data_IF_703504583092
#
_entry.id   IF_703504583092
#
_cell.length_a   1.000
_cell.length_b   1.000
_cell.length_c   1.000
_cell.angle_alpha   90.00
_cell.angle_beta   90.00
_cell.angle_gamma   90.00
#
_symmetry.space_group_name_H-M   'P 1'
#
loop_
_entity.id
_entity.type
_entity.pdbx_description
1 polymer ?
#
# COMPACT_ATOMS: atom_id res chain seq x y z
N UNK A 1 10.58 -15.69 4.10
CA UNK A 1 9.04 -15.41 3.63
C UNK A 1 9.02 -14.14 3.27
N UNK A 2 8.25 -14.58 2.13
CA UNK A 2 7.68 -13.50 0.96
C UNK A 2 6.93 -12.29 1.96
N UNK A 3 7.41 -10.84 1.97
CA UNK A 3 6.56 -10.00 2.30
C UNK A 3 6.07 -8.98 1.08
N UNK A 4 4.80 -8.62 1.20
CA UNK A 4 4.00 -7.93 0.27
C UNK A 4 4.82 -6.36 0.24
N UNK A 5 4.25 -5.07 -0.18
CA UNK A 5 4.45 -3.69 0.40
C UNK A 5 3.98 -2.69 -0.84
N UNK A 6 3.29 -1.85 -0.11
CA UNK A 6 2.82 -0.37 -1.04
C UNK A 6 3.59 0.09 -0.52
N UNK A 7 3.87 1.47 -1.62
CA UNK A 7 5.18 2.47 -1.37
C UNK A 7 3.90 3.46 -2.28
N UNK A 8 3.62 4.41 -0.91
CA UNK A 8 2.95 5.61 -0.95
C UNK A 8 3.59 6.65 -2.09
N UNK A 9 4.63 6.66 -2.48
CA UNK A 9 5.39 7.13 -3.48
C UNK A 9 5.29 7.14 -4.74
N UNK A 10 4.13 5.73 -4.71
CA UNK A 10 3.77 5.41 -6.83
C UNK A 10 2.58 5.65 -6.59
N UNK A 11 2.44 6.41 -6.16
CA UNK A 11 0.92 7.20 -6.44
C UNK A 11 0.53 8.72 -6.16
N UNK A 12 0.06 9.11 -7.65
CA UNK A 12 0.45 11.10 -7.52
C UNK A 12 -0.61 10.97 -6.35
N UNK A 13 -0.04 12.26 -5.86
CA UNK A 13 -0.73 13.03 -4.50
C UNK A 13 -0.10 14.56 -4.45
N UNK A 14 -0.95 15.24 -4.33
CA UNK A 14 -0.41 16.25 -3.37
C UNK A 14 0.00 16.48 -2.49
N UNK A 15 0.19 15.06 -1.47
CA UNK A 15 0.56 15.13 -0.32
C UNK A 15 1.95 14.29 -0.34
N UNK A 16 2.87 14.99 -0.26
CA UNK A 16 4.51 14.15 -0.42
C UNK A 16 4.54 13.20 0.83
N UNK A 17 3.89 12.02 0.34
CA UNK A 17 4.08 10.85 1.41
C UNK A 17 4.70 10.10 1.09
N UNK A 18 6.12 9.57 2.08
CA UNK A 18 7.21 9.11 1.53
C UNK A 18 6.83 7.47 2.11
N UNK A 19 5.75 7.04 2.90
CA UNK A 19 5.55 5.91 3.57
C UNK A 19 5.58 4.82 2.87
N UNK A 20 6.09 4.18 3.01
CA UNK A 20 5.85 2.19 2.60
C UNK A 20 5.13 1.53 3.95
N UNK A 21 4.19 0.46 3.10
CA UNK A 21 3.32 0.08 4.04
C UNK A 21 3.99 -1.61 3.73
N UNK A 22 4.58 -2.31 4.72
CA UNK A 22 4.45 -3.82 4.68
C UNK A 22 3.97 -4.48 5.19
N UNK A 23 3.30 -5.75 5.09
CA UNK A 23 2.64 -6.84 5.58
C UNK A 23 3.22 -7.86 5.26
N UNK A 24 2.65 -8.90 5.73
CA UNK A 24 3.24 -10.59 5.34
C UNK A 24 2.29 -11.17 5.03
N UNK A 25 1.04 -10.63 4.59
CA UNK A 25 -0.53 -10.92 3.72
C UNK A 25 -1.15 -9.38 3.06
N UNK A 26 -1.34 -10.34 1.81
CA UNK A 26 -2.40 -9.01 1.15
C UNK A 26 -3.61 -8.30 1.73
N UNK A 27 -3.73 -9.52 2.90
CA UNK A 27 -5.28 -8.70 2.83
C UNK A 27 -5.05 -7.96 4.47
N UNK A 28 -3.79 -7.90 4.94
CA UNK A 28 -3.14 -7.26 6.04
C UNK A 28 -2.61 -5.88 5.00
N UNK A 29 -2.10 -6.33 4.40
CA UNK A 29 -1.45 -5.11 3.70
C UNK A 29 -2.53 -4.19 3.00
N UNK A 30 -3.71 -4.46 2.49
CA UNK A 30 -4.85 -3.89 1.95
C UNK A 30 -5.56 -3.27 2.91
N UNK A 31 -5.84 -3.99 4.31
CA UNK A 31 -6.22 -3.12 4.91
C UNK A 31 -5.63 -1.89 5.94
N UNK A 32 -4.28 -2.02 6.25
CA UNK A 32 -3.65 -1.25 6.42
C UNK A 32 -3.02 0.14 5.67
N UNK A 33 -3.29 -0.20 4.13
CA UNK A 33 -3.42 0.46 3.28
C UNK A 33 -4.33 1.09 2.84
N UNK A 34 -5.57 1.03 3.15
CA UNK A 34 -6.74 1.46 2.99
C UNK A 34 -6.87 2.44 4.45
N UNK A 35 -6.59 1.97 5.84
CA UNK A 35 -6.71 3.23 6.49
C UNK A 35 -5.56 4.44 6.47
N UNK A 36 -4.34 3.96 6.22
CA UNK A 36 -3.55 5.01 5.65
C UNK A 36 -4.20 6.06 4.34
N UNK A 37 -4.38 5.34 3.66
CA UNK A 37 -5.00 6.47 2.72
C UNK A 37 -6.48 7.61 3.56
N UNK A 38 -7.47 6.87 4.23
CA UNK A 38 -8.12 7.66 4.92
C UNK A 38 -7.76 8.88 5.36
N UNK A 39 -6.89 7.77 6.52
CA UNK A 39 -6.36 8.93 6.98
C UNK A 39 -5.43 10.20 6.90
N UNK A 40 -4.10 9.78 5.87
CA UNK A 40 -3.09 10.60 5.34
C UNK A 40 -3.59 11.31 3.85
N UNK A 41 -4.53 10.87 3.45
CA UNK A 41 -4.35 10.97 1.88
C UNK A 41 -5.82 11.42 2.00
N UNK A 42 -7.04 11.71 2.46
CA UNK A 42 -8.53 11.63 2.60
C UNK A 42 -8.94 10.93 1.86
N UNK A 43 -8.88 10.10 1.50
CA UNK A 43 -9.64 8.49 0.66
C UNK A 43 -10.83 7.95 1.21
N UNK A 44 -11.80 7.79 0.85
CA UNK A 44 -13.13 6.81 0.97
C UNK A 44 -12.07 5.76 1.28
N UNK A 45 -13.49 4.96 1.74
CA UNK A 45 -13.14 2.86 1.80
C UNK A 45 -14.42 2.46 0.70
N UNK A 46 -13.77 2.45 -0.06
CA UNK A 46 -14.35 1.86 -1.88
C UNK A 46 -13.62 0.89 -2.01
N UNK A 47 -14.63 -0.15 -3.02
CA UNK A 47 -14.48 -1.47 -3.41
C UNK A 47 -13.08 -0.65 -4.92
N UNK A 48 -12.89 0.24 -5.63
CA UNK A 48 -12.45 1.25 -6.81
C UNK A 48 -10.80 1.63 -6.07
N UNK A 49 -11.04 2.23 -4.54
CA UNK A 49 -9.87 2.45 -3.67
C UNK A 49 -9.31 0.63 -3.43
N UNK A 50 -9.64 -0.29 -3.12
CA UNK A 50 -9.40 -1.78 -3.21
C UNK A 50 -8.38 -1.96 -3.75
N UNK A 51 -9.45 -2.16 -4.61
CA UNK A 51 -8.51 -3.14 -6.09
C UNK A 51 -7.33 -1.77 -6.51
N UNK A 52 -7.18 -0.87 -6.85
CA UNK A 52 -6.41 0.22 -6.87
C UNK A 52 -5.32 -0.48 -5.89
N UNK A 53 -5.33 -0.73 -4.68
CA UNK A 53 -4.47 -0.55 -3.86
C UNK A 53 -3.59 -2.12 -4.08
N UNK A 54 -4.72 -3.08 -4.42
CA UNK A 54 -4.27 -4.58 -4.71
C UNK A 54 -3.16 -4.47 -6.38
N UNK A 55 -3.60 -3.70 -6.59
CA UNK A 55 -2.69 -3.60 -8.33
C UNK A 55 -1.28 -2.87 -8.15
N UNK A 56 -1.33 -2.62 -7.05
CA UNK A 56 -0.12 -1.31 -6.79
C UNK A 56 0.76 -2.19 -5.71
N UNK A 57 -0.18 -3.52 -5.00
CA UNK A 57 0.93 -4.03 -3.88
C UNK A 57 2.37 -4.65 -4.74
N UNK A 58 3.59 -4.63 -4.00
CA UNK A 58 4.57 -5.77 -5.11
C UNK A 58 5.11 -6.40 -4.13
N UNK A 59 5.96 -7.36 -4.68
CA UNK A 59 6.34 -8.62 -3.95
C UNK A 59 7.84 -7.89 -3.30
N UNK A 60 8.34 -7.82 -2.32
CA UNK A 60 9.15 -7.36 -1.52
C UNK A 60 10.55 -8.48 -1.76
N UNK A 61 11.18 -8.77 -2.49
CA UNK A 61 12.62 -9.67 -2.87
C UNK A 61 13.83 -9.37 -2.55
N UNK A 62 14.08 -10.29 -2.01
CA UNK A 62 15.81 -10.06 -0.70
C UNK A 62 16.56 -10.84 -1.80
N UNK A 63 17.43 -9.44 -1.90
CA UNK A 63 18.58 -9.57 -2.96
C UNK A 63 19.18 -10.77 -2.29
N UNK A 64 19.53 -11.74 -2.26
CA UNK A 64 20.77 -12.67 -2.38
C UNK A 64 21.97 -11.75 -2.66
N UNK A 65 22.88 -11.66 -0.45
CA UNK A 65 23.78 -10.97 -1.03
C UNK A 65 25.06 -11.88 -2.26
#
# INVERSE_FOLDING_TARGET
MIRKFIDCRDFPSEVNCTVAIFADSESELIEAAVQHAITVHGHEDTPELRAHLMRASKIERRRAA
#
